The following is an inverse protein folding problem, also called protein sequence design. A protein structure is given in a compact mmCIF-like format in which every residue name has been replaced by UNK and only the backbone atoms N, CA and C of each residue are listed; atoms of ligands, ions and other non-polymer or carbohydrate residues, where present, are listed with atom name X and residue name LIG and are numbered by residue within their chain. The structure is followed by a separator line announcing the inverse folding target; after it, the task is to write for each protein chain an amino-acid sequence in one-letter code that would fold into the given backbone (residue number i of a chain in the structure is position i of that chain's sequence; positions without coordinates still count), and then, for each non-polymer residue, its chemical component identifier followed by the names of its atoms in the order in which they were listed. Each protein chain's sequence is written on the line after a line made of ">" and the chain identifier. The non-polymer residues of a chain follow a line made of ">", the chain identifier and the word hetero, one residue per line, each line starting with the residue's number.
data_IF_071156971829
#
_entry.id   IF_071156971829
#
_cell.length_a   1.000
_cell.length_b   1.000
_cell.length_c   1.000
_cell.angle_alpha   90.00
_cell.angle_beta   90.00
_cell.angle_gamma   90.00
#
_symmetry.space_group_name_H-M   'P 1'
#
loop_
_entity.id
_entity.type
_entity.pdbx_description
1 polymer ?
#
# COMPACT_ATOMS: atom_id res chain seq x y z
N UNK A 1 15.23 -10.13 2.09
CA UNK A 1 15.48 -9.59 3.18
C UNK A 1 15.57 -9.84 4.35
N UNK A 2 14.70 -10.81 4.64
CA UNK A 2 14.60 -11.64 6.18
C UNK A 2 15.92 -11.48 6.72
N UNK A 3 16.91 -12.53 5.93
CA UNK A 3 18.36 -12.90 6.54
C UNK A 3 19.06 -11.82 6.15
N UNK A 4 18.60 -10.82 5.14
CA UNK A 4 19.86 -9.38 4.90
C UNK A 4 19.46 -8.69 5.59
N UNK A 5 18.67 -8.55 6.24
CA UNK A 5 18.42 -7.34 7.73
C UNK A 5 18.66 -6.28 6.54
N UNK A 6 17.60 -6.02 5.84
CA UNK A 6 17.68 -4.63 4.67
C UNK A 6 16.68 -5.12 3.98
N UNK A 7 15.97 -3.81 3.79
CA UNK A 7 15.10 -3.52 2.06
C UNK A 7 14.36 -2.72 2.28
N UNK A 8 13.23 -2.68 0.70
CA UNK A 8 12.54 -1.16 0.83
C UNK A 8 11.25 -2.26 0.24
N UNK A 9 9.73 -2.16 0.90
CA UNK A 9 8.65 -2.44 0.19
C UNK A 9 7.72 -1.62 -0.01
N UNK A 10 7.24 -1.58 -1.12
CA UNK A 10 6.70 -0.56 -1.83
C UNK A 10 5.30 -0.59 -2.37
N UNK A 11 4.00 -0.54 -1.45
CA UNK A 11 2.72 -1.17 -2.49
C UNK A 11 2.37 -0.24 -2.75
N UNK A 12 0.94 -0.51 -4.06
CA UNK A 12 0.62 0.43 -4.89
C UNK A 12 -0.96 0.37 -4.32
N UNK A 13 -1.82 1.45 -3.58
CA UNK A 13 -2.76 1.37 -3.22
C UNK A 13 -3.12 2.50 -4.18
N UNK A 14 -4.26 3.09 -3.89
CA UNK A 14 -5.15 4.35 -4.55
C UNK A 14 -5.80 5.31 -4.00
N UNK A 15 -5.78 6.44 -4.30
CA UNK A 15 -6.70 7.50 -3.78
C UNK A 15 -8.27 6.87 -3.80
N UNK A 16 -8.84 6.19 -4.37
CA UNK A 16 -9.93 5.23 -4.15
C UNK A 16 -10.16 4.31 -2.76
N UNK A 17 -8.92 3.71 -2.12
CA UNK A 17 -8.56 3.17 -1.29
C UNK A 17 -8.60 4.22 0.22
N UNK A 18 -8.40 5.58 0.09
CA UNK A 18 -8.66 6.70 0.58
C UNK A 18 -10.05 7.10 0.75
N UNK A 19 -10.77 7.78 -0.22
CA UNK A 19 -11.95 8.27 -0.09
C UNK A 19 -12.87 7.82 -0.74
N UNK A 20 -12.79 6.44 -1.32
CA UNK A 20 -13.87 6.08 -2.12
C UNK A 20 -14.07 6.47 -3.75
N UNK A 21 -15.16 5.89 -4.32
CA UNK A 21 -15.10 6.59 -5.69
C UNK A 21 -16.49 6.33 -5.86
N UNK A 22 -17.53 7.44 -6.60
CA UNK A 22 -19.11 7.40 -6.53
C UNK A 22 -19.98 6.21 -7.01
N UNK A 23 -19.15 5.57 -8.13
CA UNK A 23 -20.02 4.44 -8.84
C UNK A 23 -19.27 3.18 -9.14
N UNK A 24 -19.44 2.03 -9.05
CA UNK A 24 -18.80 1.14 -9.60
C UNK A 24 -17.64 0.33 -8.96
N UNK A 25 -16.91 0.68 -7.79
CA UNK A 25 -15.83 0.83 -7.34
C UNK A 25 -15.52 -0.09 -6.31
N UNK A 26 -16.63 -0.76 -4.79
CA UNK A 26 -16.73 -1.13 -4.16
C UNK A 26 -15.42 -1.91 -3.58
N UNK A 27 -15.28 -2.74 -5.07
CA UNK A 27 -14.62 -4.21 -4.44
C UNK A 27 -13.08 -3.48 -4.39
N UNK A 28 -12.88 -2.87 -5.52
CA UNK A 28 -11.67 -1.96 -5.86
C UNK A 28 -10.87 -0.78 -4.58
N UNK A 29 -12.49 -0.61 -4.29
CA UNK A 29 -11.78 0.39 -2.63
C UNK A 29 -11.15 -0.32 -1.46
N UNK A 30 -12.23 -1.39 -1.69
CA UNK A 30 -12.13 -2.17 -0.62
C UNK A 30 -10.37 -2.81 -0.61
N UNK A 31 -10.02 -3.15 -1.77
CA UNK A 31 -8.70 -3.71 -2.03
C UNK A 31 -7.83 -2.95 -1.64
N UNK A 32 -7.37 -1.84 -2.25
CA UNK A 32 -6.74 -0.60 -1.93
C UNK A 32 -6.68 0.14 -0.69
N UNK A 33 -7.95 0.16 0.00
CA UNK A 33 -7.70 0.76 1.60
C UNK A 33 -7.25 -0.92 2.20
N UNK A 34 -7.55 -1.87 2.23
CA UNK A 34 -6.68 -2.83 2.44
C UNK A 34 -5.60 -3.05 2.35
N UNK A 35 -5.15 -2.60 1.20
CA UNK A 35 -3.32 -2.60 1.15
C UNK A 35 -2.68 -1.40 1.86
N UNK A 36 -3.40 -0.26 2.39
CA UNK A 36 -2.90 0.64 3.46
C UNK A 36 -2.76 -0.05 4.88
N UNK A 37 -3.62 -0.89 4.92
CA UNK A 37 -3.95 -1.25 6.69
C UNK A 37 -3.10 -2.56 6.45
N UNK A 38 -2.74 -3.37 5.28
CA UNK A 38 -1.90 -4.57 5.14
C UNK A 38 -0.37 -3.86 5.48
N UNK A 39 0.04 -2.51 5.00
CA UNK A 39 1.05 -2.02 4.55
C UNK A 39 2.13 -1.44 6.34
N UNK A 40 0.47 -1.05 6.73
CA UNK A 40 1.07 -0.96 8.29
C UNK A 40 1.34 -1.52 9.44
N UNK A 41 0.30 -2.49 9.16
CA UNK A 41 0.86 -3.35 10.02
C UNK A 41 2.60 -4.52 9.75
N UNK A 42 2.27 -4.86 8.39
CA UNK A 42 4.07 -4.88 7.38
C UNK A 42 5.06 -4.12 7.93
N UNK A 43 5.26 -2.87 7.78
CA UNK A 43 5.71 -2.06 8.30
C UNK A 43 5.99 -2.23 9.62
N UNK A 44 4.92 -2.78 10.78
CA UNK A 44 5.14 -2.70 12.27
C UNK A 44 6.27 -3.95 12.32
N UNK A 45 6.00 -5.44 11.84
CA UNK A 45 6.62 -6.48 11.90
C UNK A 45 7.62 -6.48 10.98
N UNK A 46 8.21 -5.99 10.02
CA UNK A 46 9.29 -5.90 9.32
C UNK A 46 10.87 -4.93 9.76
N UNK A 47 10.18 -3.82 10.97
CA UNK A 47 11.10 -2.91 11.24
C UNK A 47 12.29 -3.68 11.85
N UNK A 48 11.86 -4.00 12.76
CA UNK A 48 12.64 -5.08 13.57
C UNK A 48 13.96 -5.95 12.81
N UNK A 49 13.70 -6.08 11.77
CA UNK A 49 14.31 -6.43 10.47
C UNK A 49 15.44 -5.59 9.37
N UNK A 50 15.03 -4.05 9.87
CA UNK A 50 15.65 -3.54 9.12
C UNK A 50 15.42 -2.78 7.89
N UNK A 51 14.01 -3.14 7.22
CA UNK A 51 12.93 -3.35 6.40
C UNK A 51 12.16 -2.12 6.23
N UNK A 52 11.69 -1.39 5.61
CA UNK A 52 11.27 -0.30 5.11
C UNK A 52 9.60 -0.95 4.60
N UNK A 53 8.44 -0.93 5.01
CA UNK A 53 7.22 -0.69 3.83
C UNK A 53 6.46 -0.01 4.30
N UNK A 54 6.24 0.92 2.65
CA UNK A 54 5.27 1.77 2.62
C UNK A 54 4.03 1.63 1.40
N UNK A 55 3.21 2.57 1.64
CA UNK A 55 2.15 2.36 0.47
C UNK A 55 1.91 3.93 -0.28
N UNK A 56 2.30 3.79 -1.53
CA UNK A 56 1.97 4.81 -2.36
C UNK A 56 0.16 4.89 -2.61
N UNK A 57 -0.54 6.07 -2.47
CA UNK A 57 -1.97 6.06 -3.30
C UNK A 57 -1.68 7.16 -4.53
N UNK A 58 -1.75 6.47 -5.86
CA UNK A 58 -1.63 7.38 -6.75
C UNK A 58 -3.36 7.92 -7.24
N UNK A 59 -3.39 9.30 -7.59
CA UNK A 59 -4.18 9.50 -7.89
C UNK A 59 -4.91 9.44 -9.49
N UNK A 60 -5.08 10.58 -10.39
CA UNK A 60 -5.58 10.62 -11.99
C UNK A 60 -3.91 10.66 -12.07
N UNK A 61 -3.47 9.77 -13.35
CA UNK A 61 -2.04 9.92 -13.92
C UNK A 61 -2.30 9.26 -15.61
N UNK A 62 -1.22 10.16 -16.63
CA UNK A 62 -1.42 9.88 -17.58
C UNK A 62 -0.67 8.65 -17.85
N UNK A 63 -0.75 7.41 -18.55
CA UNK A 63 -0.19 6.78 -19.00
C UNK A 63 -0.09 6.85 -20.64
N UNK A 64 1.95 7.01 -21.02
CA UNK A 64 1.84 7.30 -22.01
C UNK A 64 2.13 5.63 -22.48
#
# INVERSE_FOLDING_TARGET
>A
MMKQKSGVIINIASIVGVMGKIFGQANYSASKAGLIGFTKTLAREVAPRGIRANAVAPGFMIQR
#
